data_IF_275916219748
#
_entry.id   IF_275916219748
#
_cell.length_a   1.000
_cell.length_b   1.000
_cell.length_c   1.000
_cell.angle_alpha   90.00
_cell.angle_beta   90.00
_cell.angle_gamma   90.00
#
_symmetry.space_group_name_H-M   'P 1'
#
loop_
_entity.id
_entity.type
_entity.pdbx_description
1 polymer ?
#
# COMPACT_ATOMS: atom_id res chain seq x y z
N UNK A 1 -18.45 -3.64 -20.95
CA UNK A 1 -19.35 -2.29 -21.19
C UNK A 1 -18.45 -1.64 -20.03
N UNK A 2 -17.97 -2.03 -18.99
CA UNK A 2 -17.16 -1.25 -18.10
C UNK A 2 -15.90 -0.05 -19.18
N UNK A 3 -15.74 -0.17 -19.85
CA UNK A 3 -14.51 0.67 -20.40
C UNK A 3 -15.20 1.60 -21.50
N UNK A 4 -16.27 1.80 -21.31
CA UNK A 4 -17.25 2.71 -22.13
C UNK A 4 -17.45 4.38 -21.36
N UNK A 5 -17.27 3.88 -20.03
CA UNK A 5 -17.69 5.49 -18.90
C UNK A 5 -16.97 5.26 -17.98
N UNK A 6 -15.78 6.35 -17.60
CA UNK A 6 -15.42 6.89 -16.62
C UNK A 6 -15.72 6.70 -15.49
N UNK A 7 -16.88 6.41 -15.10
CA UNK A 7 -17.84 6.61 -14.28
C UNK A 7 -18.28 4.87 -14.07
N UNK A 8 -18.13 3.82 -14.77
CA UNK A 8 -18.54 2.71 -14.43
C UNK A 8 -17.78 2.03 -13.38
N UNK A 9 -16.12 1.92 -13.06
CA UNK A 9 -15.45 1.74 -12.48
C UNK A 9 -15.92 2.14 -10.76
N UNK A 10 -15.88 3.36 -11.03
CA UNK A 10 -16.64 3.88 -9.08
C UNK A 10 -17.85 3.24 -8.97
N UNK A 11 -19.12 2.96 -9.84
CA UNK A 11 -20.29 2.66 -9.46
C UNK A 11 -20.60 0.83 -9.73
N UNK A 12 -19.23 0.49 -10.31
CA UNK A 12 -19.46 -1.44 -9.62
C UNK A 12 -18.18 -1.40 -8.88
N UNK A 13 -17.29 -0.47 -8.62
CA UNK A 13 -16.46 -1.37 -7.46
C UNK A 13 -15.42 -1.80 -7.44
N UNK A 14 -14.93 -1.43 -9.32
CA UNK A 14 -13.49 -2.25 -8.92
C UNK A 14 -12.37 -1.77 -9.17
N UNK A 15 -12.51 -0.58 -8.42
CA UNK A 15 -11.68 0.23 -7.57
C UNK A 15 -10.65 -0.27 -6.45
N UNK A 16 -11.36 -1.37 -5.86
CA UNK A 16 -10.87 -1.46 -4.73
C UNK A 16 -11.06 -3.32 -4.79
N UNK A 17 -10.86 -3.86 -5.82
CA UNK A 17 -10.76 -5.58 -6.04
C UNK A 17 -10.01 -5.98 -5.53
N UNK A 18 -8.40 -5.73 -6.27
CA UNK A 18 -7.21 -5.70 -5.50
C UNK A 18 -7.10 -6.28 -4.37
N UNK A 19 -7.23 -4.98 -3.77
CA UNK A 19 -7.15 -5.24 -2.11
C UNK A 19 -8.38 -5.84 -1.39
N UNK A 20 -9.61 -6.29 -2.16
CA UNK A 20 -10.48 -6.93 -1.57
C UNK A 20 -9.68 -8.10 -1.61
N UNK A 21 -9.01 -8.33 -2.90
CA UNK A 21 -8.69 -9.75 -2.66
C UNK A 21 -7.81 -10.39 -1.94
N UNK A 22 -6.64 -9.35 -1.48
CA UNK A 22 -5.46 -9.34 -0.90
C UNK A 22 -6.05 -9.81 0.28
N UNK A 23 -6.54 -8.57 1.04
CA UNK A 23 -6.93 -8.78 2.76
C UNK A 23 -8.15 -10.06 2.31
N UNK A 24 -8.70 -10.84 1.48
CA UNK A 24 -9.29 -11.73 1.83
C UNK A 24 -8.56 -12.94 1.93
N UNK A 25 -7.73 -12.92 1.08
CA UNK A 25 -6.47 -14.03 0.84
C UNK A 25 -5.62 -14.84 1.81
N UNK A 26 -4.64 -12.76 2.28
CA UNK A 26 -3.70 -13.22 2.75
C UNK A 26 -3.83 -12.48 4.26
N UNK A 27 -4.93 -11.90 4.62
CA UNK A 27 -4.79 -11.11 5.83
C UNK A 27 -5.34 -11.98 7.25
N UNK A 28 -5.17 -11.42 8.26
CA UNK A 28 -5.40 -12.40 9.15
C UNK A 28 -7.10 -11.94 9.81
N UNK A 29 -7.65 -13.16 10.63
CA UNK A 29 -8.94 -12.33 10.88
C UNK A 29 -9.28 -11.05 11.43
N UNK A 30 -8.24 -10.40 12.04
CA UNK A 30 -8.06 -9.10 12.58
C UNK A 30 -8.65 -8.28 11.70
N UNK A 31 -7.43 -8.27 10.40
CA UNK A 31 -7.78 -7.37 9.49
C UNK A 31 -8.84 -7.69 8.59
N UNK A 32 -9.16 -8.57 8.37
CA UNK A 32 -10.62 -9.20 7.68
C UNK A 32 -11.23 -8.23 8.60
N UNK A 33 -11.64 -8.33 9.61
CA UNK A 33 -12.75 -7.62 10.53
C UNK A 33 -12.61 -6.08 9.85
N UNK A 34 -11.24 -5.21 10.35
CA UNK A 34 -10.93 -4.16 10.12
C UNK A 34 -11.63 -3.59 8.77
N UNK A 35 -10.82 -3.78 7.86
CA UNK A 35 -10.76 -3.16 6.51
C UNK A 35 -11.43 -4.44 5.20
N UNK A 36 -11.67 -5.30 5.38
CA UNK A 36 -12.88 -6.51 4.19
C UNK A 36 -13.88 -5.93 4.56
N UNK A 37 -14.33 -6.18 5.53
CA UNK A 37 -15.70 -5.92 5.35
C UNK A 37 -16.42 -4.22 5.09
N UNK A 38 -15.80 -3.26 5.46
CA UNK A 38 -16.04 -2.15 5.31
C UNK A 38 -15.34 -1.62 4.01
N UNK A 39 -14.36 -2.34 3.51
CA UNK A 39 -14.12 -2.30 2.22
C UNK A 39 -15.18 -2.69 0.96
N UNK A 40 -15.29 -3.80 1.13
CA UNK A 40 -16.71 -4.51 0.34
C UNK A 40 -17.59 -3.95 0.48
N UNK A 41 -18.36 -2.98 1.95
CA UNK A 41 -19.91 -2.43 1.70
C UNK A 41 -19.31 -0.75 1.19
N UNK A 42 -18.31 -0.75 0.74
CA UNK A 42 -17.35 0.62 0.20
C UNK A 42 -17.75 1.57 0.80
N UNK A 43 -17.62 1.38 2.75
CA UNK A 43 -17.69 2.56 3.84
C UNK A 43 -16.09 3.58 3.57
N UNK A 44 -15.32 2.58 3.16
CA UNK A 44 -13.75 3.05 3.30
C UNK A 44 -13.11 2.39 1.98
N UNK A 45 -12.22 3.79 1.83
CA UNK A 45 -10.66 3.09 0.24
C UNK A 45 -9.41 2.89 0.82
N UNK A 46 -8.73 1.61 0.05
CA UNK A 46 -7.43 1.70 0.07
C UNK A 46 -6.60 2.29 -0.56
N UNK A 47 -5.46 2.29 0.09
CA UNK A 47 -4.57 3.11 -1.13
C UNK A 47 -3.25 1.99 -1.56
N UNK A 48 -2.52 1.98 -2.23
CA UNK A 48 -1.27 0.82 -2.49
C UNK A 48 -0.11 1.88 -2.78
N UNK A 49 1.23 1.31 -1.58
CA UNK A 49 2.16 2.18 -2.07
C UNK A 49 3.38 0.98 -2.58
N UNK A 50 3.59 1.32 -3.58
CA UNK A 50 4.73 0.86 -4.65
C UNK A 50 5.98 1.33 -5.38
N UNK A 51 5.64 2.28 -5.98
CA UNK A 51 6.67 2.98 -6.69
C UNK A 51 7.31 4.22 -6.07
N UNK A 52 8.62 4.50 -6.65
CA UNK A 52 9.33 4.95 -5.62
C UNK A 52 10.18 6.55 -6.62
N UNK A 53 10.03 7.21 -5.93
CA UNK A 53 11.07 8.96 -6.86
C UNK A 53 11.93 8.21 -7.19
N UNK A 54 13.23 8.08 -6.24
CA UNK A 54 14.14 7.61 -6.27
C UNK A 54 15.13 6.79 -7.15
N UNK A 55 13.98 5.93 -7.53
CA UNK A 55 14.41 5.05 -8.70
C UNK A 55 13.58 4.37 -10.04
N UNK A 56 13.93 3.59 -11.14
CA UNK A 56 13.10 3.09 -11.64
C UNK A 56 12.45 2.04 -11.57
N UNK A 57 11.30 2.33 -10.87
CA UNK A 57 10.24 1.49 -10.41
C UNK A 57 9.76 0.46 -11.65
N UNK A 58 9.73 0.33 -12.56
CA UNK A 58 9.57 -0.71 -13.48
C UNK A 58 10.35 -1.67 -13.42
N UNK A 59 11.49 -1.70 -12.90
CA UNK A 59 12.38 -2.94 -12.13
C UNK A 59 11.65 -2.52 -10.48
N UNK A 60 10.76 -3.48 -10.02
CA UNK A 60 10.18 -3.59 -8.71
C UNK A 60 11.46 -3.23 -7.77
N UNK A 61 12.48 -4.79 -8.25
CA UNK A 61 13.70 -5.12 -7.18
C UNK A 61 14.59 -4.12 -7.01
N UNK A 62 14.34 -3.07 -7.48
CA UNK A 62 15.08 -1.55 -7.17
C UNK A 62 14.93 -0.80 -5.76
N UNK A 63 13.29 -1.14 -5.71
CA UNK A 63 12.42 -0.58 -4.82
C UNK A 63 13.68 -0.38 -3.25
N UNK A 64 13.75 0.48 -2.62
CA UNK A 64 14.43 0.95 -1.04
C UNK A 64 13.69 1.55 0.01
N UNK A 65 12.36 1.35 -0.29
CA UNK A 65 11.80 1.37 0.97
C UNK A 65 11.89 0.40 1.72
N UNK A 66 12.19 0.46 3.11
CA UNK A 66 12.52 -0.88 4.26
C UNK A 66 11.54 -1.16 5.19
N UNK A 67 10.88 -2.11 5.50
CA UNK A 67 10.73 -2.40 6.63
C UNK A 67 11.17 -3.59 7.72
N UNK A 68 12.05 -2.94 8.81
CA UNK A 68 12.70 -4.19 9.75
C UNK A 68 11.80 -4.31 11.57
N UNK A 69 12.04 -5.59 11.04
CA UNK A 69 11.21 -6.06 12.40
C UNK A 69 11.65 -6.54 13.57
N UNK A 70 11.57 -5.36 14.81
CA UNK A 70 12.31 -5.15 16.09
C UNK A 70 11.09 -6.23 17.41
N UNK A 71 10.77 -6.76 17.70
CA UNK A 71 10.51 -7.04 19.32
C UNK A 71 8.97 -6.48 18.82
N UNK A 72 8.40 -7.70 17.36
CA UNK A 72 6.83 -8.05 16.94
C UNK A 72 6.52 -6.55 16.56
N UNK A 73 7.09 -5.53 16.26
CA UNK A 73 7.05 -4.61 15.55
C UNK A 73 7.78 -3.81 14.41
N UNK A 74 7.28 -3.91 13.60
CA UNK A 74 8.12 -3.31 11.92
C UNK A 74 7.71 -1.59 12.23
N UNK A 75 9.03 -1.42 11.46
CA UNK A 75 9.77 -0.04 11.58
C UNK A 75 9.89 0.31 10.01
N UNK A 76 8.92 1.07 9.87
CA UNK A 76 9.04 1.66 7.96
C UNK A 76 9.75 2.94 7.76
N UNK A 77 10.30 2.75 6.87
CA UNK A 77 11.21 4.03 5.95
C UNK A 77 11.53 4.01 4.82
N UNK A 78 11.19 4.98 3.89
CA UNK A 78 11.24 5.29 2.64
C UNK A 78 10.17 6.53 1.89
N UNK A 79 9.94 6.17 0.80
CA UNK A 79 9.41 7.61 0.21
C UNK A 79 8.47 6.72 -0.56
N UNK A 80 7.20 6.52 -1.37
CA UNK A 80 6.42 6.17 -2.09
C UNK A 80 5.64 7.16 -2.86
N UNK A 81 5.42 7.18 -4.19
CA UNK A 81 4.49 8.18 -5.17
C UNK A 81 3.84 8.11 -5.77
N UNK A 82 2.89 8.53 -6.88
CA UNK A 82 1.13 8.17 -7.32
C UNK A 82 0.54 6.90 -6.88
N UNK A 83 0.79 7.25 -5.38
CA UNK A 83 0.46 6.31 -4.30
C UNK A 83 -1.29 7.09 -4.25
N UNK A 84 -2.23 6.25 -5.35
CA UNK A 84 -3.66 6.51 -5.33
C UNK A 84 -4.43 6.53 -4.37
N UNK A 85 -5.00 7.84 -4.46
CA UNK A 85 -6.22 7.98 -3.18
C UNK A 85 -5.73 8.41 -1.70
N UNK A 86 -4.37 8.24 -1.45
CA UNK A 86 -3.77 8.33 0.01
C UNK A 86 -4.30 9.45 1.03
N UNK A 87 -4.79 10.51 0.04
CA UNK A 87 -5.78 11.10 0.97
C UNK A 87 -6.40 10.86 1.76
N UNK A 88 -7.30 10.05 1.21
CA UNK A 88 -8.46 9.28 1.62
C UNK A 88 -8.37 7.99 1.89
N UNK A 89 -7.56 7.62 1.92
CA UNK A 89 -7.50 5.85 2.50
C UNK A 89 -7.77 5.71 3.54
N UNK A 90 -7.71 4.71 4.14
CA UNK A 90 -8.17 4.27 5.49
C UNK A 90 -6.87 3.27 5.79
N UNK A 91 -6.29 2.79 4.88
CA UNK A 91 -4.70 2.00 5.18
C UNK A 91 -4.16 1.84 4.02
N UNK A 92 -2.71 2.10 3.50
CA UNK A 92 -2.13 1.86 2.33
C UNK A 92 -1.30 0.41 2.92
N UNK A 93 -1.42 -0.48 1.50
CA UNK A 93 -0.17 -1.57 1.23
C UNK A 93 0.70 -1.52 0.91
N UNK A 94 1.53 -1.51 1.90
CA UNK A 94 2.77 -0.54 0.98
C UNK A 94 4.25 -1.87 0.81
N UNK A 95 4.44 -1.75 -0.09
CA UNK A 95 5.42 -2.77 -1.09
C UNK A 95 6.58 -2.67 0.33
N UNK A 96 7.78 -2.98 0.99
CA UNK A 96 8.74 -2.63 1.48
C UNK A 96 9.84 -3.82 1.45
N UNK A 97 11.42 -3.34 1.26
CA UNK A 97 12.07 -4.61 1.36
C UNK A 97 12.62 -4.97 3.15
N UNK A 98 11.79 -6.43 2.99
CA UNK A 98 11.94 -6.96 4.42
C UNK A 98 13.42 -8.19 4.87
N UNK A 99 13.77 -8.45 3.48
CA UNK A 99 14.82 -9.14 3.13
C UNK A 99 16.15 -8.51 2.99
N UNK A 100 16.81 -8.16 3.75
CA UNK A 100 17.69 -7.30 3.24
C UNK A 100 18.78 -7.97 2.13
N UNK A 101 19.28 -8.88 2.49
CA UNK A 101 20.55 -9.58 1.82
C UNK A 101 19.61 -11.09 0.97
N UNK A 102 18.41 -10.76 1.07
CA UNK A 102 17.57 -11.80 -0.16
C UNK A 102 17.60 -11.24 -1.46
N UNK A 103 18.11 -12.10 -2.80
CA UNK A 103 17.95 -11.38 -4.03
C UNK A 103 16.63 -11.19 -4.70
N UNK A 104 16.41 -10.31 -5.28
CA UNK A 104 14.98 -10.38 -6.25
C UNK A 104 14.38 -9.79 -5.55
N UNK A 105 12.48 -10.68 -5.93
CA UNK A 105 11.64 -10.63 -5.54
C UNK A 105 11.15 -10.89 -4.13
N UNK A 106 12.32 -12.33 -3.88
CA UNK A 106 12.40 -12.54 -2.29
C UNK A 106 12.79 -11.40 -1.15
N UNK A 107 13.47 -10.32 -1.96
CA UNK A 107 13.34 -9.28 -0.64
C UNK A 107 12.34 -8.71 -0.17
N UNK A 108 11.06 -8.76 -0.71
CA UNK A 108 9.58 -7.70 -0.52
C UNK A 108 8.80 -8.34 0.19
N UNK A 109 7.75 -7.61 0.73
CA UNK A 109 6.91 -8.03 2.04
C UNK A 109 5.77 -6.99 1.58
N UNK A 110 4.47 -7.14 1.49
CA UNK A 110 3.54 -6.45 1.68
C UNK A 110 2.96 -5.62 3.56
N UNK A 111 3.32 -4.57 3.46
CA UNK A 111 2.68 -4.47 5.00
C UNK A 111 1.56 -3.35 5.33
N UNK A 112 0.62 -3.70 5.77
CA UNK A 112 -0.71 -2.45 6.10
C UNK A 112 -0.04 -1.36 6.82
N UNK A 113 -0.09 -0.23 6.60
CA UNK A 113 -0.09 0.80 7.22
C UNK A 113 -1.26 1.79 7.16
N UNK A 114 -2.10 1.58 8.33
CA UNK A 114 -3.17 2.92 8.69
C UNK A 114 -2.44 4.06 8.33
N UNK A 115 -3.45 4.96 7.45
CA UNK A 115 -3.27 6.15 7.16
C UNK A 115 -3.19 7.64 8.45
N UNK A 116 -3.56 6.76 9.40
CA UNK A 116 -3.55 7.55 10.67
C UNK A 116 -1.85 8.05 11.54
N UNK A 117 -1.60 6.89 11.08
CA UNK A 117 -0.06 6.21 12.00
C UNK A 117 0.52 8.31 11.76
N UNK A 118 1.26 8.62 12.85
CA UNK A 118 1.82 9.41 12.93
C UNK A 118 3.20 9.68 12.19
N UNK A 119 3.93 8.67 11.37
CA UNK A 119 5.05 8.88 10.85
C UNK A 119 4.70 8.47 9.49
N UNK A 120 3.08 8.34 8.64
CA UNK A 120 2.60 8.54 7.30
C UNK A 120 2.41 10.33 7.31
N UNK A 121 3.25 10.60 6.38
CA UNK A 121 3.01 11.66 5.69
C UNK A 121 2.73 11.73 4.16
N UNK A 122 1.78 12.82 4.05
CA UNK A 122 1.55 13.24 2.45
C UNK A 122 2.78 13.99 2.46
N UNK A 123 3.40 14.29 1.41
CA UNK A 123 4.06 15.35 1.28
C UNK A 123 3.55 16.15 0.16
N UNK A 124 2.93 15.78 -1.25
CA UNK A 124 2.32 16.36 -1.85
C UNK A 124 1.08 15.22 -2.81
N UNK A 125 0.33 16.02 -3.85
CA UNK A 125 -0.09 15.89 -5.07
C UNK A 125 0.54 15.25 -6.30
N UNK A 126 0.67 14.32 -6.80
CA UNK A 126 1.54 14.11 -8.20
C UNK A 126 0.74 14.13 -9.48
N UNK A 127 0.73 15.49 -10.02
CA UNK A 127 -0.48 15.16 -11.07
C UNK A 127 0.21 14.26 -12.69
N UNK A 128 -1.23 14.17 -13.20
CA UNK A 128 -0.45 13.35 -14.15
C UNK A 128 -0.98 13.87 -15.41
N UNK A 129 -0.53 14.13 -16.26
CA UNK A 129 -0.41 14.60 -17.73
C UNK A 129 -1.12 16.19 -17.05
N UNK A 130 -0.46 16.77 -15.91
CA UNK A 130 -0.96 18.61 -15.38
C UNK A 130 -2.24 18.06 -14.93
N UNK A 131 -3.02 16.94 -14.77
CA UNK A 131 -4.25 17.13 -14.25
C UNK A 131 -3.87 16.46 -12.47
N UNK A 132 -4.48 17.01 -11.84
CA UNK A 132 -4.85 16.36 -10.07
C UNK A 132 -5.75 15.20 -10.44
N UNK A 133 -4.75 14.11 -10.08
CA UNK A 133 -6.05 12.81 -10.35
C UNK A 133 -5.67 12.15 -9.10
N UNK A 134 -5.51 12.82 -7.83
CA UNK A 134 -5.83 11.85 -6.57
C UNK A 134 -4.58 11.02 -6.77
N UNK A 135 -3.25 11.41 -7.23
CA UNK A 135 -2.03 10.38 -6.56
C UNK A 135 -1.26 11.17 -5.87
N UNK A 136 -0.59 10.52 -4.99
CA UNK A 136 0.37 11.29 -4.29
C UNK A 136 1.32 10.90 -4.15
N UNK A 137 2.21 11.60 -3.13
CA UNK A 137 3.72 11.39 -2.70
C UNK A 137 3.46 11.13 -1.43
N UNK A 138 4.50 9.97 -0.62
CA UNK A 138 3.97 9.57 0.45
C UNK A 138 5.25 9.49 1.41
N UNK A 139 5.72 9.89 2.32
CA UNK A 139 6.85 9.65 3.07
C UNK A 139 6.65 8.39 4.32
N UNK A 140 7.29 7.56 4.79
CA UNK A 140 6.94 6.93 5.64
C UNK A 140 7.93 7.13 6.91
N UNK A 141 8.08 7.94 7.63
CA UNK A 141 9.23 8.15 8.51
C UNK A 141 8.67 7.71 9.96
N UNK A 142 9.45 6.35 9.74
CA UNK A 142 9.97 5.69 11.19
C UNK A 142 8.49 5.32 11.49
N UNK A 143 7.31 4.88 10.55
CA UNK A 143 6.49 4.18 10.94
C UNK A 143 6.02 2.83 11.86
N UNK A 144 5.91 2.84 12.56
CA UNK A 144 5.39 1.70 13.43
C UNK A 144 4.15 0.95 13.59
N UNK A 145 3.95 -0.38 13.43
CA UNK A 145 3.10 -1.06 13.03
C UNK A 145 3.37 -2.03 13.25
N UNK A 146 2.52 -3.13 13.99
CA UNK A 146 2.25 -4.21 14.59
C UNK A 146 3.01 -5.17 14.14
N UNK A 147 3.79 -6.53 13.96
CA UNK A 147 4.45 -7.50 13.18
C UNK A 147 3.48 -8.70 12.69
N UNK A 148 1.50 -8.12 12.86
CA UNK A 148 0.27 -8.78 12.15
C UNK A 148 0.02 -7.95 11.14
N UNK A 149 0.32 -6.77 10.88
CA UNK A 149 0.35 -5.95 9.48
C UNK A 149 0.99 -6.51 8.70
N UNK A 150 1.91 -7.68 8.72
CA UNK A 150 2.27 -8.54 7.31
C UNK A 150 1.13 -8.82 6.85
N UNK A 151 1.19 -9.20 5.35
CA UNK A 151 0.05 -9.59 4.74
C UNK A 151 0.83 -10.13 3.80
N UNK A 152 0.47 -11.78 4.12
CA UNK A 152 0.97 -12.70 3.68
C UNK A 152 2.58 -13.27 4.28
N UNK A 153 2.79 -14.58 3.57
CA UNK A 153 3.87 -14.86 3.81
C UNK A 153 5.13 -13.30 4.04
N UNK A 154 6.31 -13.85 4.82
CA UNK A 154 7.62 -12.69 4.45
C UNK A 154 8.22 -13.23 3.43
N UNK A 155 8.71 -12.11 2.61
CA UNK A 155 9.79 -12.08 1.50
C UNK A 155 8.91 -12.40 0.21
N UNK A 156 7.63 -12.57 -0.07
CA UNK A 156 6.53 -13.25 -0.84
C UNK A 156 5.65 -11.92 -1.07
N UNK A 157 5.95 -10.75 -1.30
CA UNK A 157 5.23 -9.79 -1.49
C UNK A 157 4.72 -9.58 -3.10
N UNK A 158 5.53 -10.29 -4.22
CA UNK A 158 4.82 -10.12 -5.47
C UNK A 158 4.76 -11.70 -5.69
#
# INVERSE_FOLDING_TARGET
MIGRSAYANVGLGTVSLQDSIMLREFASNHWREKYLDPLVKGEIFPSFGMTEPEVASSDPTQLQTTAVLENGTWRINGRKWFTTGASRAAYTTVMCKTELDAPGHGAFSMIIVPTDNPGYKIIRETPVLGINGGHYEVEYDNVEVPEENLLGPRGQGF
#
